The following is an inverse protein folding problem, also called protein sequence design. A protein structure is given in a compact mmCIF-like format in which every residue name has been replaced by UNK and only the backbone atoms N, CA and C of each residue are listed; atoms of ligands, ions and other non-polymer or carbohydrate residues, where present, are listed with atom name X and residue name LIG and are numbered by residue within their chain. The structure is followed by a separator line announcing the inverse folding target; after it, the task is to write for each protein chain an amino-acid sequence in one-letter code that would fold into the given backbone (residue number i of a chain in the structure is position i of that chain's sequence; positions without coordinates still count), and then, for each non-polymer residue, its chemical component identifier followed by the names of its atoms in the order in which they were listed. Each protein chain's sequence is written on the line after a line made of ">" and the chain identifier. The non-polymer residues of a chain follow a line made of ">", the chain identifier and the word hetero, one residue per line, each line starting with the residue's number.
data_IF_453614179893
#
_entry.id   IF_453614179893
#
_cell.length_a   1.000
_cell.length_b   1.000
_cell.length_c   1.000
_cell.angle_alpha   90.00
_cell.angle_beta   90.00
_cell.angle_gamma   90.00
#
_symmetry.space_group_name_H-M   'P 1'
#
loop_
_entity.id
_entity.type
_entity.pdbx_description
1 polymer ?
#
# COMPACT_ATOMS: atom_id res chain seq x y z
N UNK A 1 4.07 10.62 25.60
CA UNK A 1 3.83 8.79 24.63
C UNK A 1 3.06 9.16 24.01
N UNK A 2 3.21 8.37 22.73
CA UNK A 2 2.45 8.81 21.36
C UNK A 2 1.94 7.47 21.06
N UNK A 3 0.70 7.57 21.43
CA UNK A 3 -0.73 6.48 21.28
C UNK A 3 -0.77 5.78 19.49
N UNK A 4 -0.89 4.98 19.52
CA UNK A 4 -0.94 4.64 17.93
C UNK A 4 -2.12 3.20 17.82
N UNK A 5 -2.82 4.00 16.66
CA UNK A 5 -3.56 2.61 16.24
C UNK A 5 -3.31 2.08 15.38
N UNK A 6 -3.20 1.04 15.13
CA UNK A 6 -2.19 0.30 13.81
C UNK A 6 -3.52 -1.10 13.73
N UNK A 7 -4.39 -0.62 12.14
CA UNK A 7 -5.35 -1.26 11.50
C UNK A 7 -4.25 -2.47 10.51
N UNK A 8 -4.56 -3.43 10.41
CA UNK A 8 -3.69 -4.80 9.72
C UNK A 8 -2.99 -4.79 10.85
N UNK A 9 -2.80 -4.78 12.06
CA UNK A 9 -1.44 -5.20 13.23
C UNK A 9 -1.37 -6.68 12.55
N UNK A 10 -2.37 -7.80 11.96
CA UNK A 10 -1.42 -8.97 11.91
C UNK A 10 -1.07 -9.18 10.49
N UNK A 11 -1.06 -8.04 9.59
CA UNK A 11 0.25 -8.37 8.67
C UNK A 11 1.40 -7.75 8.72
N UNK A 12 2.04 -8.00 7.59
CA UNK A 12 3.73 -7.99 7.48
C UNK A 12 3.70 -6.65 7.96
N UNK A 13 3.10 -5.08 7.35
CA UNK A 13 3.63 -4.10 8.12
C UNK A 13 2.88 -3.63 9.24
N UNK A 14 1.97 -4.03 10.25
CA UNK A 14 1.06 -4.22 11.26
C UNK A 14 2.27 -5.13 12.11
N UNK A 15 2.83 -6.33 11.73
CA UNK A 15 3.74 -6.89 12.86
C UNK A 15 5.30 -6.28 12.90
N UNK A 16 5.84 -5.84 11.83
CA UNK A 16 6.92 -4.78 11.65
C UNK A 16 6.75 -3.46 12.73
N UNK A 17 5.49 -2.71 12.47
CA UNK A 17 5.36 -1.66 13.31
C UNK A 17 5.42 -1.87 14.34
N UNK A 18 4.60 -3.28 15.28
CA UNK A 18 4.55 -3.14 16.73
C UNK A 18 5.99 -3.60 16.83
N UNK A 19 6.89 -4.39 16.01
CA UNK A 19 8.51 -4.60 16.74
C UNK A 19 8.71 -3.34 16.66
N UNK A 20 8.83 -2.05 15.79
CA UNK A 20 9.17 -0.45 16.00
C UNK A 20 8.75 0.05 17.58
N UNK A 21 7.67 -0.76 17.40
CA UNK A 21 7.13 0.05 18.90
C UNK A 21 7.59 -0.68 20.04
N UNK A 22 7.54 -1.54 20.31
CA UNK A 22 8.66 -2.86 20.75
C UNK A 22 9.91 -1.85 21.48
N UNK A 23 10.64 -1.28 20.39
CA UNK A 23 11.97 -0.94 20.54
C UNK A 23 11.78 0.60 21.03
N UNK A 24 10.88 0.98 21.34
CA UNK A 24 10.62 2.35 21.94
C UNK A 24 9.78 2.92 22.85
N UNK A 25 9.73 1.94 23.55
CA UNK A 25 8.65 1.78 25.14
C UNK A 25 8.06 2.94 26.00
N UNK A 26 9.38 3.70 25.46
CA UNK A 26 9.11 4.93 26.42
C UNK A 26 8.43 6.28 25.09
N UNK A 27 8.70 6.07 24.14
CA UNK A 27 7.92 6.97 22.94
C UNK A 27 7.09 6.28 22.68
N UNK A 28 6.53 4.96 22.41
CA UNK A 28 5.29 4.53 21.76
C UNK A 28 4.40 3.52 22.51
N UNK A 29 3.38 3.72 22.70
CA UNK A 29 2.28 2.60 23.16
C UNK A 29 0.83 2.30 21.80
N UNK A 30 0.32 1.43 22.17
CA UNK A 30 -0.62 0.94 20.99
C UNK A 30 -1.89 1.41 21.87
N UNK A 31 -2.88 1.55 20.83
CA UNK A 31 -4.10 2.22 21.32
C UNK A 31 -5.68 1.45 20.87
N UNK A 32 -5.10 0.84 19.89
CA UNK A 32 -5.96 0.30 18.93
C UNK A 32 -5.23 -1.05 18.06
N UNK A 33 -5.90 -1.92 18.34
CA UNK A 33 -5.54 -3.24 17.01
C UNK A 33 -6.71 -3.79 16.36
N UNK A 34 -6.29 -3.67 15.34
CA UNK A 34 -7.43 -4.17 14.03
C UNK A 34 -6.56 -5.21 13.50
N UNK A 35 -7.74 -6.27 13.28
CA UNK A 35 -7.29 -7.23 11.57
C UNK A 35 -8.46 -7.88 10.95
N UNK A 36 -7.84 -8.40 10.19
CA UNK A 36 -9.32 -9.01 8.75
C UNK A 36 -9.93 -9.76 9.85
N UNK A 37 -9.19 -11.12 9.74
CA UNK A 37 -9.45 -12.60 10.34
C UNK A 37 -8.63 -13.27 11.06
N UNK A 38 -7.38 -13.01 11.23
CA UNK A 38 -6.72 -13.67 12.40
C UNK A 38 -6.36 -13.52 13.79
N UNK A 39 -8.05 -13.77 14.13
CA UNK A 39 -8.11 -13.80 15.68
C UNK A 39 -6.87 -14.22 16.85
N UNK A 40 -6.35 -15.19 16.36
CA UNK A 40 -5.13 -15.83 17.41
C UNK A 40 -4.42 -14.94 17.64
N UNK A 41 -3.55 -14.46 16.39
CA UNK A 41 -2.83 -13.29 16.52
C UNK A 41 -2.89 -12.14 17.12
N UNK A 42 -3.94 -11.63 16.75
CA UNK A 42 -4.39 -10.30 17.41
C UNK A 42 -4.60 -10.66 19.06
N UNK A 43 -5.36 -11.49 19.39
CA UNK A 43 -5.27 -12.03 20.73
C UNK A 43 -4.23 -12.20 21.83
N UNK A 44 -3.69 -12.69 20.62
CA UNK A 44 -1.90 -12.97 21.87
C UNK A 44 -1.51 -10.83 21.85
N UNK A 45 -1.46 -10.23 20.54
CA UNK A 45 -0.96 -8.99 20.54
C UNK A 45 -2.00 -7.99 21.74
N UNK A 46 -3.11 -8.19 21.50
CA UNK A 46 -3.90 -7.46 22.96
C UNK A 46 -3.64 -7.81 24.22
N UNK A 47 -2.94 -9.57 24.73
CA UNK A 47 -2.51 -9.30 25.65
C UNK A 47 -1.10 -8.99 25.99
N UNK A 48 -0.51 -8.43 24.73
CA UNK A 48 1.03 -7.63 25.26
C UNK A 48 1.06 -6.24 25.30
N UNK A 49 -0.39 -5.95 24.36
CA UNK A 49 -0.09 -4.48 24.45
C UNK A 49 -1.10 -3.81 25.11
N UNK A 50 -2.39 -4.51 25.41
CA UNK A 50 -3.17 -3.87 26.04
C UNK A 50 -3.93 -2.89 25.25
N UNK A 51 -4.36 -2.76 24.23
CA UNK A 51 -5.04 -1.73 24.06
C UNK A 51 -6.33 -1.65 24.64
N UNK A 52 -6.76 -0.52 24.56
CA UNK A 52 -8.29 0.16 24.60
C UNK A 52 -9.25 -0.79 23.75
N UNK A 53 -8.97 -0.89 22.54
CA UNK A 53 -9.52 -1.11 21.32
C UNK A 53 -9.15 -2.40 20.38
N UNK A 54 -9.66 -3.20 20.18
CA UNK A 54 -9.65 -4.46 19.15
C UNK A 54 -10.39 -4.39 18.01
N UNK A 55 -10.16 -4.28 17.35
CA UNK A 55 -11.38 -4.83 15.64
C UNK A 55 -10.90 -5.86 15.40
N UNK A 56 -12.12 -6.97 14.42
CA UNK A 56 -12.27 -7.58 13.00
C UNK A 56 -12.96 -7.48 12.19
N UNK A 57 -12.60 -7.26 11.20
CA UNK A 57 -13.92 -6.95 10.53
C UNK A 57 -14.28 -8.44 9.75
N UNK A 58 -13.76 -8.85 10.11
CA UNK A 58 -13.92 -10.69 9.39
C UNK A 58 -13.86 -11.56 10.25
N UNK A 59 -14.73 -11.32 12.22
CA UNK A 59 -14.49 -12.83 12.95
C UNK A 59 -15.41 -13.75 12.33
N UNK A 60 -14.51 -15.05 12.70
CA UNK A 60 -16.20 -16.04 12.67
C UNK A 60 -16.37 -16.73 14.25
N UNK A 61 -16.09 -16.11 15.37
CA UNK A 61 -16.87 -16.66 16.59
C UNK A 61 -16.41 -15.22 17.05
N UNK A 62 -17.44 -13.90 17.40
CA UNK A 62 -17.30 -12.82 18.27
C UNK A 62 -17.36 -13.49 19.86
N UNK A 63 -18.22 -14.24 20.61
CA UNK A 63 -18.17 -14.31 22.06
C UNK A 63 -16.95 -15.19 22.50
N UNK A 64 -16.11 -15.81 21.51
CA UNK A 64 -15.58 -16.84 21.96
C UNK A 64 -14.13 -15.83 21.99
N UNK A 65 -13.53 -14.82 21.13
CA UNK A 65 -12.77 -14.06 21.04
C UNK A 65 -12.73 -12.95 21.89
N UNK A 66 -14.21 -12.24 22.50
CA UNK A 66 -14.64 -11.55 23.27
C UNK A 66 -13.95 -12.17 25.09
N UNK A 67 -14.37 -13.26 25.01
CA UNK A 67 -13.93 -14.01 26.37
C UNK A 67 -12.56 -14.42 26.40
N UNK A 68 -11.68 -14.06 25.83
CA UNK A 68 -10.27 -14.43 25.43
C UNK A 68 -9.04 -12.89 25.14
N UNK A 69 -10.27 -11.83 25.43
CA UNK A 69 -9.17 -10.51 25.05
C UNK A 69 -9.26 -9.89 27.05
N UNK A 70 -8.18 -9.39 27.12
CA UNK A 70 -7.80 -8.73 28.34
C UNK A 70 -9.05 -7.48 28.96
N UNK A 71 -8.36 -7.72 30.26
CA UNK A 71 -9.89 -6.65 30.77
C UNK A 71 -9.55 -5.27 30.68
N UNK A 72 -10.82 -4.36 30.08
CA UNK A 72 -10.84 -3.15 29.77
C UNK A 72 -10.66 -3.31 28.12
N UNK A 73 -10.26 -4.09 27.57
CA UNK A 73 -10.15 -4.16 26.30
C UNK A 73 -11.67 -4.37 25.44
N UNK A 74 -12.16 -3.09 24.64
CA UNK A 74 -13.47 -3.36 23.41
C UNK A 74 -13.06 -3.95 22.37
N UNK A 75 -14.24 -5.09 22.21
CA UNK A 75 -14.34 -5.69 20.86
C UNK A 75 -14.90 -5.12 19.86
N UNK A 76 -14.68 -4.79 18.77
CA UNK A 76 -15.38 -4.59 17.51
C UNK A 76 -15.67 -5.57 16.15
N UNK A 77 -16.40 -5.87 16.08
CA UNK A 77 -16.61 -6.71 14.61
C UNK A 77 -16.71 -6.20 13.40
N UNK A 78 -16.74 -6.48 12.60
CA UNK A 78 -17.66 -6.07 10.98
C UNK A 78 -16.56 -4.95 10.48
N UNK A 79 -16.72 -3.90 8.95
CA UNK A 79 -15.56 -3.64 8.70
C UNK A 79 -15.72 -2.01 9.26
N UNK A 80 -16.64 -1.58 9.92
CA UNK A 80 -17.24 -0.20 10.91
C UNK A 80 -15.78 -0.22 11.62
N UNK A 81 -15.37 -1.46 12.39
CA UNK A 81 -14.26 -1.59 13.59
C UNK A 81 -12.75 -0.83 13.17
N UNK A 82 -12.27 -0.39 11.32
CA UNK A 82 -11.54 0.04 11.07
C UNK A 82 -11.61 1.66 11.85
N UNK A 83 -12.62 1.99 11.05
CA UNK A 83 -13.55 3.40 11.65
C UNK A 83 -13.16 4.48 12.56
N UNK A 84 -13.96 3.22 13.54
CA UNK A 84 -14.01 3.00 15.10
C UNK A 84 -12.55 3.23 15.51
N UNK A 85 -11.68 2.73 15.08
CA UNK A 85 -10.01 2.65 15.45
C UNK A 85 -9.63 3.47 15.20
N UNK A 86 -10.05 4.05 13.53
CA UNK A 86 -9.42 5.46 13.15
C UNK A 86 -9.65 6.55 13.85
N UNK A 87 -10.77 6.43 14.66
CA UNK A 87 -11.64 7.68 15.17
C UNK A 87 -11.08 7.70 16.73
N UNK A 88 -10.23 6.38 17.21
CA UNK A 88 -10.57 6.74 18.70
C UNK A 88 -9.72 7.56 19.40
N UNK A 89 -10.57 8.42 20.39
CA UNK A 89 -9.73 9.29 21.23
C UNK A 89 -8.09 9.34 21.69
N UNK A 90 -8.46 8.28 22.48
CA UNK A 90 -6.99 7.72 22.78
C UNK A 90 -5.96 7.60 21.68
N UNK A 91 -6.29 7.52 20.55
CA UNK A 91 -4.98 7.16 19.49
C UNK A 91 -4.70 9.27 19.07
N UNK A 92 -3.25 9.17 19.14
CA UNK A 92 -2.69 9.74 18.52
C UNK A 92 -1.94 9.84 17.24
N UNK A 93 -2.04 8.62 16.42
CA UNK A 93 -1.64 8.39 15.31
C UNK A 93 -2.17 7.49 15.06
N UNK A 94 -2.36 7.49 13.33
CA UNK A 94 -3.38 6.35 12.83
C UNK A 94 -2.15 5.33 11.69
N UNK A 95 -1.98 4.54 12.32
CA UNK A 95 -1.09 3.55 11.37
C UNK A 95 -2.19 2.91 10.09
N UNK A 96 -2.17 3.20 8.64
CA UNK A 96 -3.03 2.43 8.12
C UNK A 96 -2.39 1.36 7.22
N UNK A 97 -2.35 0.34 7.63
CA UNK A 97 -1.62 -0.88 6.77
C UNK A 97 -2.58 -2.26 6.89
N UNK A 98 -3.64 -1.42 6.45
CA UNK A 98 -4.90 -2.75 5.70
C UNK A 98 -4.45 -2.93 4.12
N UNK A 99 -5.08 -4.00 3.47
CA UNK A 99 -4.78 -4.09 1.96
C UNK A 99 -5.90 -3.78 0.99
N UNK A 100 -5.96 -2.87 -0.04
CA UNK A 100 -6.88 -2.73 -1.02
C UNK A 100 -7.37 -1.59 -0.39
N UNK A 101 -8.63 -1.66 -0.90
CA UNK A 101 -9.72 -0.68 -1.02
C UNK A 101 -10.35 -0.06 0.57
N UNK A 102 -10.34 -1.25 1.12
CA UNK A 102 -10.77 -0.91 3.02
C UNK A 102 -9.48 0.14 3.85
N UNK A 103 -8.38 0.88 3.19
CA UNK A 103 -8.13 1.84 4.03
C UNK A 103 -8.51 2.91 3.62
N UNK A 104 -9.66 3.21 2.54
CA UNK A 104 -9.89 4.93 1.95
C UNK A 104 -10.80 5.29 3.35
N UNK A 105 -12.15 4.53 3.74
CA UNK A 105 -12.50 4.83 4.77
C UNK A 105 -11.96 5.37 5.90
N UNK A 106 -11.22 4.36 6.76
CA UNK A 106 -10.41 4.68 7.76
C UNK A 106 -9.61 6.27 7.54
N UNK A 107 -9.07 6.08 6.80
CA UNK A 107 -8.52 7.49 6.30
C UNK A 107 -8.89 8.66 6.34
N UNK A 108 -9.93 8.44 5.41
CA UNK A 108 -10.67 9.59 5.82
C UNK A 108 -11.53 10.11 7.10
N UNK A 109 -11.80 8.80 7.85
CA UNK A 109 -11.78 9.20 9.04
C UNK A 109 -10.85 9.74 10.11
N UNK A 110 -9.54 9.54 9.90
CA UNK A 110 -8.36 10.12 10.33
C UNK A 110 -8.11 11.61 9.92
N UNK A 111 -8.29 11.64 8.77
CA UNK A 111 -8.53 13.20 8.39
C UNK A 111 -9.19 13.84 8.82
N UNK A 112 -10.68 13.35 9.05
CA UNK A 112 -11.37 14.58 10.12
C UNK A 112 -11.59 14.46 11.43
N UNK A 113 -10.67 13.54 12.35
CA UNK A 113 -10.33 13.56 13.59
C UNK A 113 -9.34 13.65 13.81
N UNK A 114 -8.71 14.55 13.34
CA UNK A 114 -6.95 15.28 13.69
C UNK A 114 -6.20 14.29 13.94
N UNK A 115 -6.08 13.21 13.26
CA UNK A 115 -5.18 12.40 13.50
C UNK A 115 -3.77 12.08 12.99
N UNK A 116 -2.83 11.87 13.49
CA UNK A 116 -0.78 11.30 12.52
C UNK A 116 -1.57 10.57 11.65
N UNK A 117 -1.65 10.77 10.68
CA UNK A 117 -1.40 9.68 9.42
C UNK A 117 -0.69 9.08 9.11
N UNK A 118 -0.43 7.83 9.83
CA UNK A 118 1.20 6.68 8.47
C UNK A 118 0.36 5.94 7.67
N UNK A 119 0.60 5.76 6.83
CA UNK A 119 0.02 5.29 5.87
C UNK A 119 0.68 4.06 4.79
N UNK A 120 0.69 3.02 4.92
CA UNK A 120 1.14 1.77 4.36
C UNK A 120 0.26 1.57 2.88
N UNK A 121 -0.89 1.34 3.54
CA UNK A 121 -1.72 1.51 2.23
C UNK A 121 -1.95 2.43 1.03
N UNK A 122 -1.31 2.11 0.10
CA UNK A 122 -1.53 2.53 -1.15
C UNK A 122 -2.81 2.98 -1.57
N UNK A 123 -3.61 1.86 -1.61
CA UNK A 123 -5.06 1.71 -2.30
C UNK A 123 -5.71 2.47 -2.18
N UNK A 124 -5.40 3.44 -1.12
CA UNK A 124 -6.40 3.93 -0.66
C UNK A 124 -6.45 5.74 -1.13
N UNK A 125 -5.03 5.97 -1.76
CA UNK A 125 -4.30 7.06 -2.67
C UNK A 125 -4.81 7.28 -4.05
N UNK A 126 -4.45 5.47 -4.42
CA UNK A 126 -4.98 5.49 -5.80
C UNK A 126 -6.27 5.31 -6.39
N UNK A 127 -7.29 5.14 -5.15
CA UNK A 127 -8.65 4.99 -5.34
C UNK A 127 -9.05 6.40 -4.88
N UNK A 128 -8.40 7.23 -4.15
CA UNK A 128 -9.41 8.18 -3.07
C UNK A 128 -8.69 9.68 -3.83
N UNK A 129 -7.29 9.70 -4.49
CA UNK A 129 -6.64 10.47 -4.41
C UNK A 129 -7.47 12.27 -4.87
N UNK A 130 -8.04 12.15 -5.47
CA UNK A 130 -8.88 13.94 -5.12
C UNK A 130 -9.81 14.23 -4.26
N UNK A 131 -10.03 12.99 -3.73
CA UNK A 131 -11.05 13.33 -2.38
C UNK A 131 -10.16 13.67 -1.20
N UNK A 132 -9.07 12.52 -1.02
CA UNK A 132 -7.93 12.89 0.26
C UNK A 132 -7.49 13.68 -0.12
N UNK A 133 -6.99 14.58 -1.19
CA UNK A 133 -6.02 15.27 -0.88
C UNK A 133 -6.69 16.43 -0.91
N UNK A 134 -8.07 16.55 -1.24
CA UNK A 134 -8.98 17.58 -0.63
C UNK A 134 -9.62 17.57 0.54
N UNK A 135 -9.72 17.20 1.46
CA UNK A 135 -9.83 16.38 2.92
C UNK A 135 -8.38 17.03 3.95
N UNK A 136 -7.46 16.42 3.45
CA UNK A 136 -5.93 17.40 3.71
C UNK A 136 -6.06 18.68 3.86
N UNK A 137 -6.01 18.78 2.49
CA UNK A 137 -5.98 20.64 2.25
C UNK A 137 -7.48 21.04 3.53
N UNK A 138 -8.61 20.77 3.58
CA UNK A 138 -9.79 21.18 4.28
C UNK A 138 -9.08 21.63 5.98
N UNK A 139 -8.79 20.48 6.25
CA UNK A 139 -8.25 19.50 7.58
C UNK A 139 -7.16 20.11 8.09
N UNK A 140 -6.16 20.85 7.62
CA UNK A 140 -4.55 21.31 7.45
C UNK A 140 -3.38 19.97 7.87
N UNK A 141 -3.98 18.93 7.59
CA UNK A 141 -3.82 17.59 7.07
C UNK A 141 -2.30 16.92 6.57
N UNK A 142 -1.32 16.50 6.90
CA UNK A 142 -1.01 15.44 6.32
C UNK A 142 -0.49 13.96 5.97
N UNK A 143 -0.06 13.55 5.13
CA UNK A 143 -0.05 11.91 4.93
C UNK A 143 1.53 11.89 5.19
N UNK A 144 2.32 10.89 6.22
CA UNK A 144 3.62 10.24 6.46
C UNK A 144 3.53 8.79 6.06
N UNK A 145 4.22 8.69 4.79
CA UNK A 145 4.19 7.67 3.89
C UNK A 145 5.05 6.42 3.93
N UNK A 146 4.67 5.14 4.11
CA UNK A 146 5.58 4.11 4.80
C UNK A 146 5.71 3.34 3.77
N UNK A 147 4.96 3.49 2.29
CA UNK A 147 5.43 2.63 1.52
C UNK A 147 6.72 3.20 0.89
N UNK A 148 8.14 2.22 0.94
CA UNK A 148 9.63 2.54 0.98
C UNK A 148 9.94 3.63 -0.53
N UNK A 149 9.42 3.82 -1.58
CA UNK A 149 9.87 4.32 -2.48
C UNK A 149 9.62 6.08 -1.68
N UNK A 150 8.29 5.95 -1.50
CA UNK A 150 7.17 7.54 -1.18
C UNK A 150 8.08 7.89 0.04
N UNK A 151 8.69 7.21 1.07
CA UNK A 151 9.05 7.35 2.46
C UNK A 151 10.53 8.23 1.77
N UNK A 152 10.98 7.37 0.84
CA UNK A 152 12.38 8.02 0.33
C UNK A 152 12.32 8.88 -0.26
N UNK A 153 11.44 9.48 -1.11
CA UNK A 153 10.63 10.81 -1.62
C UNK A 153 10.35 11.69 -0.49
N UNK A 154 9.50 11.34 0.44
CA UNK A 154 9.98 12.17 1.58
C UNK A 154 11.10 13.08 2.14
N UNK A 155 11.75 11.37 2.72
CA UNK A 155 13.21 11.74 3.09
C UNK A 155 13.97 12.69 2.46
N UNK A 156 13.53 12.70 0.86
CA UNK A 156 14.22 13.68 0.03
C UNK A 156 13.91 15.29 0.23
N UNK A 157 12.33 15.22 0.05
CA UNK A 157 12.03 16.27 0.10
C UNK A 157 12.48 17.26 1.14
N UNK A 158 11.94 16.12 2.41
CA UNK A 158 12.07 17.10 4.27
C UNK A 158 13.97 17.87 4.02
N UNK A 159 14.99 16.79 3.20
CA UNK A 159 15.74 18.02 2.90
C UNK A 159 16.18 19.04 2.53
N UNK A 160 14.84 19.53 1.55
CA UNK A 160 15.07 20.53 0.31
C UNK A 160 14.52 21.67 1.62
N UNK A 161 14.93 22.88 1.01
CA UNK A 161 14.24 24.46 1.67
C UNK A 161 13.40 24.75 0.72
N UNK A 162 13.10 24.43 0.03
CA UNK A 162 11.91 24.80 -0.78
C UNK A 162 11.36 23.67 -1.60
N UNK A 163 9.85 22.59 -1.70
CA UNK A 163 9.42 21.76 -2.07
C UNK A 163 9.48 22.23 -4.14
N UNK A 164 9.29 23.66 -3.88
CA UNK A 164 9.22 24.08 -5.69
C UNK A 164 10.51 23.42 -6.10
N UNK A 165 11.53 23.20 -5.77
CA UNK A 165 12.44 23.03 -6.30
C UNK A 165 12.47 21.63 -7.15
N UNK A 166 11.36 20.51 -7.13
CA UNK A 166 11.19 19.29 -7.46
C UNK A 166 11.14 19.72 -8.57
N UNK A 167 11.45 18.77 -9.62
CA UNK A 167 11.51 18.58 -11.37
C UNK A 167 11.47 17.35 -11.61
N UNK A 168 11.07 16.15 -10.98
CA UNK A 168 10.91 14.85 -11.24
C UNK A 168 10.97 13.95 -10.46
N UNK A 169 10.18 12.86 -10.61
CA UNK A 169 10.36 11.58 -9.55
C UNK A 169 11.30 10.49 -10.24
N UNK A 170 11.72 9.98 -9.36
CA UNK A 170 11.90 8.68 -9.95
C UNK A 170 11.94 7.62 -9.46
N UNK A 171 10.79 6.39 -9.28
CA UNK A 171 10.51 5.52 -8.53
C UNK A 171 11.15 4.49 -9.14
N UNK A 172 12.12 3.99 -8.17
CA UNK A 172 13.13 2.54 -8.61
C UNK A 172 12.14 1.16 -8.25
N UNK A 173 12.13 0.45 -8.84
CA UNK A 173 11.48 -1.05 -8.54
C UNK A 173 12.53 -2.08 -8.80
N UNK A 174 11.75 -3.18 -8.10
CA UNK A 174 12.93 -4.50 -8.13
C UNK A 174 12.89 -5.63 -9.67
N UNK A 175 11.81 -4.69 -10.00
CA UNK A 175 11.17 -5.57 -11.32
C UNK A 175 11.00 -7.09 -11.14
N UNK A 176 10.54 -7.27 -9.96
CA UNK A 176 9.61 -8.84 -9.57
C UNK A 176 10.32 -9.79 -10.36
N UNK A 177 9.94 -11.44 -9.54
CA UNK A 177 10.43 -12.43 -9.93
C UNK A 177 10.74 -12.67 -12.10
N UNK A 178 9.99 -11.98 -12.30
CA UNK A 178 10.28 -12.46 -13.93
C UNK A 178 10.62 -11.49 -14.48
N UNK A 179 11.68 -10.58 -14.41
CA UNK A 179 12.64 -9.79 -15.05
C UNK A 179 13.06 -10.28 -15.97
N UNK A 180 13.58 -11.81 -15.72
CA UNK A 180 14.57 -11.92 -16.90
C UNK A 180 13.99 -13.00 -17.38
N UNK A 181 12.48 -13.35 -17.15
CA UNK A 181 11.55 -14.63 -17.96
C UNK A 181 11.81 -14.35 -19.26
N UNK A 182 11.99 -15.16 -20.37
CA UNK A 182 11.34 -14.62 -21.36
C UNK A 182 9.88 -14.24 -21.82
N UNK A 183 9.18 -13.50 -22.53
CA UNK A 183 8.34 -13.06 -22.44
C UNK A 183 6.97 -14.04 -23.07
N UNK A 184 7.55 -15.56 -23.96
CA UNK A 184 6.69 -16.15 -24.31
C UNK A 184 6.54 -17.28 -22.97
N UNK A 185 7.40 -17.41 -22.11
CA UNK A 185 6.99 -18.11 -20.73
C UNK A 185 6.01 -17.40 -19.63
N UNK A 186 5.64 -16.63 -19.90
CA UNK A 186 4.87 -15.55 -18.66
C UNK A 186 3.50 -16.33 -18.66
N UNK A 187 2.69 -17.02 -19.71
CA UNK A 187 1.94 -17.42 -19.85
C UNK A 187 1.59 -19.16 -18.82
N UNK A 188 2.67 -19.81 -18.76
CA UNK A 188 3.01 -20.59 -17.84
C UNK A 188 2.83 -20.53 -16.41
N UNK A 189 3.11 -19.04 -15.97
CA UNK A 189 3.55 -18.58 -14.31
C UNK A 189 2.25 -19.23 -13.42
N UNK A 190 2.35 -20.26 -12.26
CA UNK A 190 1.33 -20.25 -11.60
C UNK A 190 1.09 -19.53 -10.67
N UNK A 191 0.36 -19.08 -9.38
CA UNK A 191 0.42 -18.62 -8.75
C UNK A 191 1.31 -18.69 -7.45
N UNK A 192 2.17 -20.16 -7.25
CA UNK A 192 3.52 -20.51 -6.63
C UNK A 192 4.42 -20.19 -6.96
N UNK A 193 4.69 -19.30 -7.97
CA UNK A 193 5.83 -18.82 -8.19
C UNK A 193 6.09 -17.32 -8.40
N UNK A 194 4.30 -16.65 -8.33
CA UNK A 194 4.39 -15.44 -8.21
C UNK A 194 4.13 -14.85 -7.10
N UNK A 195 4.44 -15.99 -6.02
CA UNK A 195 4.05 -15.16 -4.77
C UNK A 195 5.78 -15.23 -4.47
N UNK A 196 6.95 -15.69 -5.03
CA UNK A 196 8.42 -16.11 -4.53
C UNK A 196 8.98 -14.44 -5.06
N UNK A 197 8.46 -13.51 -4.35
CA UNK A 197 9.67 -12.27 -4.36
C UNK A 197 11.34 -12.70 -4.06
N UNK A 198 12.17 -11.82 -5.01
CA UNK A 198 14.01 -12.40 -4.83
C UNK A 198 14.48 -11.51 -3.51
N UNK A 199 13.27 -9.97 -2.69
CA UNK A 199 14.13 -9.60 -2.08
C UNK A 199 13.51 -9.03 -1.07
N UNK A 200 12.19 -8.81 -0.70
CA UNK A 200 10.66 -8.84 0.06
C UNK A 200 10.34 -10.04 0.64
N UNK A 201 10.16 -9.96 1.78
CA UNK A 201 9.09 -11.21 2.42
C UNK A 201 7.29 -10.27 1.92
N UNK A 202 6.57 -10.39 1.62
CA UNK A 202 5.31 -9.40 1.39
C UNK A 202 4.43 -10.65 0.84
N UNK A 203 3.09 -9.98 1.64
CA UNK A 203 1.52 -10.60 0.87
C UNK A 203 1.33 -11.46 0.10
N UNK A 204 0.66 -12.04 -0.35
CA UNK A 204 -0.05 -13.03 -1.77
C UNK A 204 0.03 -11.75 -2.52
N UNK A 205 -0.78 -11.05 -2.81
CA UNK A 205 -1.67 -9.85 -3.41
C UNK A 205 -0.48 -8.83 -3.91
N UNK A 206 0.39 -8.63 -3.13
CA UNK A 206 1.37 -7.09 -3.41
C UNK A 206 2.57 -7.78 -4.16
N UNK A 207 2.62 -9.50 -3.70
CA UNK A 207 3.83 -10.39 -4.23
C UNK A 207 3.45 -10.50 -5.93
N UNK A 208 2.11 -10.56 -6.21
CA UNK A 208 1.59 -10.28 -7.31
C UNK A 208 2.10 -9.88 -8.35
N UNK A 209 1.47 -8.09 -7.41
CA UNK A 209 1.38 -6.91 -8.50
C UNK A 209 2.65 -6.66 -8.48
N UNK A 210 3.66 -7.01 -7.87
CA UNK A 210 5.45 -7.08 -7.79
C UNK A 210 5.48 -7.46 -9.53
N UNK A 211 5.16 -9.21 -9.05
CA UNK A 211 5.44 -9.78 -10.63
C UNK A 211 4.45 -9.21 -11.72
N UNK A 212 3.59 -8.36 -11.97
CA UNK A 212 3.09 -7.88 -12.86
C UNK A 212 3.62 -6.25 -13.32
N UNK A 213 4.32 -5.36 -12.16
CA UNK A 213 4.39 -4.00 -12.04
C UNK A 213 2.80 -3.06 -12.06
N UNK A 214 2.25 -4.22 -11.53
CA UNK A 214 1.14 -3.44 -11.08
C UNK A 214 1.16 -2.45 -9.40
N UNK A 215 2.24 -3.11 -8.83
CA UNK A 215 2.43 -2.84 -7.52
C UNK A 215 3.18 -0.94 -8.23
N UNK A 216 4.10 -1.18 -9.11
CA UNK A 216 4.91 0.19 -9.50
C UNK A 216 3.90 1.26 -10.45
N UNK A 217 2.97 0.76 -10.89
CA UNK A 217 1.72 1.51 -10.98
C UNK A 217 1.03 1.99 -10.59
N UNK A 218 0.64 1.63 -9.13
CA UNK A 218 0.09 2.06 -8.13
C UNK A 218 0.86 3.10 -6.86
N UNK A 219 2.24 2.98 -7.60
CA UNK A 219 2.93 3.90 -6.74
C UNK A 219 3.56 5.05 -7.36
N UNK A 220 2.90 5.01 -8.92
CA UNK A 220 3.23 6.05 -9.53
C UNK A 220 1.96 7.37 -9.31
N UNK A 221 0.64 6.62 -9.69
CA UNK A 221 -0.67 7.00 -8.79
C UNK A 221 -0.33 7.52 -7.51
N UNK A 222 0.22 6.59 -6.38
CA UNK A 222 0.27 7.28 -5.21
C UNK A 222 1.70 8.81 -5.64
N UNK A 223 2.62 8.72 -6.03
CA UNK A 223 3.41 9.46 -5.90
C UNK A 223 3.13 10.93 -6.70
N UNK A 224 2.16 10.73 -7.59
CA UNK A 224 1.10 11.82 -8.24
C UNK A 224 0.43 12.83 -7.11
N UNK A 225 -0.28 12.23 -6.13
CA UNK A 225 -1.15 12.74 -5.37
C UNK A 225 -0.20 13.24 -3.98
N UNK A 226 0.57 12.26 -3.40
CA UNK A 226 1.35 12.54 -2.62
C UNK A 226 2.50 13.87 -2.91
N UNK A 227 3.00 13.87 -3.80
CA UNK A 227 4.08 14.95 -3.77
C UNK A 227 3.77 15.94 -5.33
N UNK A 228 2.54 15.79 -5.30
CA UNK A 228 2.16 16.44 -6.93
C UNK A 228 2.97 17.11 -8.00
N UNK A 229 3.44 15.99 -7.91
CA UNK A 229 4.45 15.57 -9.31
C UNK A 229 3.47 15.50 -10.69
N UNK A 230 3.63 16.06 -11.93
CA UNK A 230 2.73 16.00 -12.74
C UNK A 230 3.35 14.37 -13.41
N UNK A 231 2.28 13.60 -14.12
CA UNK A 231 2.13 12.21 -14.54
C UNK A 231 3.28 12.05 -15.43
N UNK A 232 3.71 12.97 -16.73
CA UNK A 232 4.92 12.64 -17.54
C UNK A 232 6.47 13.34 -16.70
N UNK A 233 6.10 13.72 -15.29
CA UNK A 233 7.00 14.06 -14.25
C UNK A 233 7.93 13.12 -12.84
N UNK A 234 7.48 11.56 -13.69
CA UNK A 234 7.25 10.50 -12.94
C UNK A 234 7.64 9.32 -13.45
N UNK A 235 8.99 8.98 -13.29
CA UNK A 235 9.84 8.04 -13.93
C UNK A 235 10.09 6.68 -13.47
N UNK A 236 9.88 5.30 -13.60
CA UNK A 236 10.00 4.40 -13.28
C UNK A 236 11.30 3.73 -13.62
N UNK A 237 12.32 2.96 -12.43
CA UNK A 237 13.62 2.70 -12.88
C UNK A 237 13.37 1.55 -12.37
N UNK A 238 14.39 0.22 -13.17
CA UNK A 238 14.03 -1.24 -12.54
C UNK A 238 15.88 -0.74 -11.50
N UNK A 239 15.52 -0.92 -10.43
CA UNK A 239 16.64 -1.31 -10.05
C UNK A 239 16.57 -2.36 -8.76
N UNK A 240 17.31 -3.73 -9.51
CA UNK A 240 17.20 -5.15 -8.90
C UNK A 240 17.79 -5.34 -7.46
N UNK A 241 18.89 -4.27 -7.16
CA UNK A 241 19.52 -4.54 -5.44
C UNK A 241 18.16 -3.46 -4.67
N UNK A 242 17.37 -3.18 -4.86
CA UNK A 242 16.16 -2.30 -3.77
C UNK A 242 17.29 -1.65 -2.90
N UNK A 243 18.11 -1.19 -3.31
CA UNK A 243 19.35 -0.67 -2.35
C UNK A 243 18.81 1.13 -2.29
N UNK A 244 18.55 2.04 -3.48
CA UNK A 244 18.11 2.99 -3.67
C UNK A 244 16.91 2.65 -3.80
N UNK A 245 15.95 3.61 -2.81
CA UNK A 245 14.60 3.53 -2.29
C UNK A 245 13.62 4.52 -3.49
N UNK A 246 13.99 5.53 -4.08
CA UNK A 246 13.73 6.17 -5.12
C UNK A 246 14.55 7.57 -5.18
N UNK A 247 14.68 8.21 -5.96
CA UNK A 247 14.76 9.60 -5.90
C UNK A 247 14.56 10.78 -6.57
N UNK A 248 14.83 12.07 -6.28
CA UNK A 248 13.78 13.37 -6.86
C UNK A 248 15.14 13.76 -7.45
N UNK A 249 14.73 13.92 -8.60
CA UNK A 249 15.77 15.44 -9.73
C UNK A 249 15.01 16.81 -9.22
N UNK A 250 16.49 17.73 -9.11
CA UNK A 250 16.08 19.15 -8.57
C UNK A 250 16.00 19.53 -10.03
N UNK A 251 15.29 21.00 -10.02
CA UNK A 251 15.48 22.34 -11.25
C UNK A 251 16.90 22.72 -11.46
N UNK A 252 17.97 22.72 -10.98
CA UNK A 252 19.19 22.62 -11.09
C UNK A 252 20.05 21.22 -11.53
N UNK A 253 19.26 20.46 -11.81
CA UNK A 253 19.87 18.74 -12.47
C UNK A 253 20.47 18.41 -11.40
N UNK A 254 20.48 18.88 -10.01
CA UNK A 254 20.86 17.88 -8.48
C UNK A 254 19.91 16.79 -8.78
N UNK A 255 20.13 15.33 -8.15
CA UNK A 255 19.93 14.48 -8.02
C UNK A 255 19.89 13.73 -6.37
N UNK A 256 19.01 14.07 -5.59
CA UNK A 256 18.79 13.21 -4.16
C UNK A 256 18.31 12.24 -4.39
N UNK A 257 18.84 10.59 -3.50
CA UNK A 257 18.34 9.91 -3.41
C UNK A 257 18.19 8.83 -2.19
N UNK A 258 17.33 8.53 -1.46
CA UNK A 258 17.56 7.78 -0.15
C UNK A 258 18.05 6.70 0.07
N UNK A 259 18.97 5.59 0.14
CA UNK A 259 19.60 4.99 0.34
C UNK A 259 19.04 4.19 1.90
N UNK A 260 19.31 2.44 1.46
CA UNK A 260 18.87 1.81 2.96
C UNK A 260 19.25 0.45 2.36
N UNK A 261 18.69 -1.12 3.67
CA UNK A 261 19.13 -1.97 3.35
C UNK A 261 17.20 -2.01 3.05
N UNK A 262 16.48 -2.96 2.43
CA UNK A 262 15.44 -2.86 2.15
C UNK A 262 14.46 -3.50 3.32
N UNK A 263 14.22 -2.93 4.19
CA UNK A 263 13.80 -3.36 5.58
C UNK A 263 12.83 -1.88 5.66
N UNK A 264 11.23 -2.84 5.86
CA UNK A 264 10.10 -1.50 6.28
C UNK A 264 10.31 -0.75 7.47
N UNK A 265 11.32 -1.58 8.23
CA UNK A 265 11.12 -0.84 9.96
C UNK A 265 11.83 0.63 9.62
N UNK A 266 12.31 0.85 8.59
CA UNK A 266 12.89 2.29 8.32
C UNK A 266 12.22 3.59 7.65
N UNK A 267 11.07 2.70 7.28
CA UNK A 267 10.20 3.82 6.62
C UNK A 267 8.87 3.97 7.62
N UNK A 268 8.66 2.70 8.90
CA UNK A 268 7.47 2.64 10.14
C UNK A 268 7.93 4.20 10.32
N UNK A 269 9.21 3.45 10.98
CA UNK A 269 9.90 4.13 11.98
C UNK A 269 9.76 5.55 11.92
N UNK A 270 10.23 6.02 10.24
CA UNK A 270 10.39 7.56 10.17
C UNK A 270 8.88 8.00 10.36
N UNK A 271 8.37 7.45 9.34
CA UNK A 271 6.66 7.90 9.72
C UNK A 271 5.90 8.13 10.71
N UNK A 272 6.64 7.21 11.56
CA UNK A 272 5.55 7.24 13.44
C UNK A 272 6.72 8.34 14.23
N UNK A 273 8.00 8.65 14.20
CA UNK A 273 8.65 9.72 14.72
C UNK A 273 8.53 10.60 14.27
N UNK A 274 8.58 11.38 13.06
CA UNK A 274 9.19 12.14 12.25
C UNK A 274 8.75 13.86 13.26
N UNK A 275 9.29 14.85 13.36
CA UNK A 275 10.89 15.00 12.64
C UNK A 275 12.28 14.04 12.80
N UNK A 276 11.60 13.42 14.75
CA UNK A 276 12.77 12.64 14.80
C UNK A 276 13.11 11.66 13.93
N UNK A 277 14.53 11.26 13.82
CA UNK A 277 15.19 10.20 13.88
C UNK A 277 15.46 9.18 15.09
N UNK A 278 14.43 7.88 15.24
CA UNK A 278 15.23 7.39 16.33
C UNK A 278 15.68 5.45 15.54
N UNK A 279 16.40 4.67 16.37
CA UNK A 279 16.84 3.53 16.42
C UNK A 279 15.98 2.60 15.62
N UNK A 280 15.86 2.09 14.32
CA UNK A 280 15.40 1.48 13.39
C UNK A 280 15.57 -0.19 13.81
N UNK A 281 16.58 -0.55 13.83
CA UNK A 281 17.66 -1.72 14.53
C UNK A 281 18.00 -2.50 13.76
N UNK A 282 17.66 -2.24 12.24
CA UNK A 282 18.29 -2.32 10.93
C UNK A 282 19.66 -2.76 10.86
N UNK A 283 20.11 -3.31 9.53
CA UNK A 283 21.40 -3.61 9.75
C UNK A 283 21.71 -2.22 8.58
N UNK A 284 22.99 -1.88 9.25
CA UNK A 284 24.04 -0.48 8.21
C UNK A 284 24.17 -0.79 6.76
N UNK A 285 24.18 -0.36 5.85
CA UNK A 285 24.25 -0.65 4.59
C UNK A 285 26.23 -0.13 4.53
N UNK A 286 26.56 -1.19 3.48
CA UNK A 286 27.80 -1.54 3.45
C UNK A 286 28.12 -1.29 1.80
N UNK A 287 28.48 -0.26 1.15
CA UNK A 287 28.55 -0.07 -0.22
C UNK A 287 29.95 -1.02 -0.68
N UNK A 288 30.79 -0.95 0.15
CA UNK A 288 32.24 -1.48 -0.54
C UNK A 288 31.67 -3.39 -0.62
N UNK A 289 30.78 -4.37 0.65
CA UNK A 289 30.19 -5.32 -0.21
C UNK A 289 29.21 -5.20 -0.92
N UNK A 290 28.40 -4.39 -1.10
CA UNK A 290 27.51 -4.42 -2.15
C UNK A 290 27.86 -4.15 -3.93
N UNK A 291 29.44 -3.54 -3.92
CA UNK A 291 29.85 -3.46 -4.83
C UNK A 291 29.43 -2.75 -5.98
N UNK A 292 28.01 -2.90 -6.84
CA UNK A 292 27.65 -2.41 -7.77
C UNK A 292 26.04 -2.06 -7.57
N UNK A 293 25.37 -0.68 -7.93
CA UNK A 293 23.47 -0.70 -8.07
C UNK A 293 23.31 -0.53 -9.87
N UNK A 294 22.56 -1.32 -10.02
CA UNK A 294 22.44 -1.08 -11.24
C UNK A 294 20.90 -0.49 -11.56
N UNK A 295 20.61 -0.35 -13.16
CA UNK A 295 19.58 1.06 -13.26
C UNK A 295 19.42 0.59 -14.95
N UNK A 296 18.48 0.02 -15.07
CA UNK A 296 17.26 -0.55 -16.70
C UNK A 296 16.03 0.26 -16.72
N UNK A 297 15.63 0.66 -17.67
CA UNK A 297 14.62 0.64 -18.09
C UNK A 297 13.41 -0.53 -17.73
N UNK A 298 12.05 -0.11 -17.66
CA UNK A 298 11.13 -1.36 -16.95
C UNK A 298 11.02 -1.90 -18.90
N UNK A 299 10.46 -3.25 -18.36
CA UNK A 299 10.22 -3.71 -20.01
C UNK A 299 8.33 -3.74 -20.18
N UNK A 300 7.63 -2.61 -21.01
CA UNK A 300 5.83 -2.43 -20.24
C UNK A 300 5.40 -3.24 -21.39
N UNK A 301 6.08 -3.71 -22.87
CA UNK A 301 5.98 -4.97 -22.98
C UNK A 301 5.39 -6.06 -22.95
N UNK A 302 6.38 -6.15 -21.92
CA UNK A 302 6.39 -7.36 -21.20
C UNK A 302 5.29 -7.65 -19.86
N UNK A 303 5.32 -6.32 -19.52
CA UNK A 303 4.80 -6.00 -18.20
C UNK A 303 3.53 -4.88 -18.50
N UNK A 304 2.15 -5.08 -19.36
CA UNK A 304 1.45 -3.79 -19.61
C UNK A 304 0.68 -3.14 -18.34
N UNK A 305 0.63 -3.51 -17.02
CA UNK A 305 0.11 -3.06 -15.68
C UNK A 305 0.40 -2.10 -15.33
N UNK A 306 1.81 -1.59 -15.92
CA UNK A 306 2.78 -0.37 -15.67
C UNK A 306 1.79 0.47 -16.71
N UNK A 307 1.94 0.11 -17.90
CA UNK A 307 1.11 1.14 -18.72
C UNK A 307 -0.47 1.73 -18.51
N UNK A 308 -1.21 0.47 -18.37
CA UNK A 308 -2.29 0.60 -17.66
C UNK A 308 -2.68 1.77 -16.27
N UNK A 309 -1.91 1.85 -15.24
CA UNK A 309 -1.89 2.32 -14.28
C UNK A 309 -1.73 4.13 -15.23
N UNK A 310 -1.01 4.47 -15.85
CA UNK A 310 -0.62 5.46 -16.07
C UNK A 310 -1.77 6.31 -17.25
N UNK A 311 -2.21 4.95 -17.48
CA UNK A 311 -3.59 5.64 -18.18
C UNK A 311 -4.42 5.62 -17.97
N UNK A 312 -4.68 5.05 -16.35
CA UNK A 312 -5.94 5.42 -15.84
C UNK A 312 -5.69 6.69 -15.04
N UNK A 313 -4.46 6.83 -13.99
CA UNK A 313 -3.87 8.37 -14.05
C UNK A 313 -4.04 9.26 -14.87
N UNK A 314 -3.63 9.46 -16.50
CA UNK A 314 -4.48 10.38 -16.99
C UNK A 314 -6.15 10.78 -17.49
N UNK A 315 -6.59 9.78 -17.30
CA UNK A 315 -8.07 9.71 -17.25
C UNK A 315 -8.81 10.17 -16.30
N UNK A 316 -8.05 10.14 -15.06
CA UNK A 316 -8.83 10.80 -13.84
C UNK A 316 -9.91 10.18 -13.58
N UNK A 317 -10.83 11.03 -12.58
CA UNK A 317 -11.96 10.79 -11.89
C UNK A 317 -12.37 9.26 -11.35
N UNK A 318 -12.80 8.98 -11.93
CA UNK A 318 -13.19 6.86 -11.08
C UNK A 318 -12.45 6.16 -11.51
N UNK A 319 -11.56 6.41 -12.94
CA UNK A 319 -10.59 5.22 -13.36
C UNK A 319 -9.65 4.68 -12.56
N UNK A 320 -8.61 5.69 -12.15
CA UNK A 320 -7.83 4.85 -10.67
C UNK A 320 -8.22 3.86 -9.90
N UNK A 321 -10.32 3.88 -9.30
CA UNK A 321 -10.47 3.16 -8.70
C UNK A 321 -10.85 2.06 -9.16
N UNK A 322 -11.47 2.46 -10.37
CA UNK A 322 -12.12 0.91 -11.58
C UNK A 322 -10.57 0.15 -11.53
N UNK A 323 -9.48 0.64 -11.86
CA UNK A 323 -8.29 -0.03 -12.29
C UNK A 323 -7.77 -0.89 -10.69
N UNK A 324 -7.99 -0.28 -9.76
CA UNK A 324 -7.64 -0.92 -7.97
C UNK A 324 -8.78 -1.99 -8.16
N UNK A 325 -9.71 -1.83 -8.28
CA UNK A 325 -10.84 -2.49 -8.10
C UNK A 325 -10.89 -4.13 -9.26
N UNK A 326 -10.52 -3.60 -10.76
CA UNK A 326 -9.75 -4.47 -11.52
C UNK A 326 -8.77 -5.41 -10.92
N UNK A 327 -7.79 -4.84 -10.64
CA UNK A 327 -6.43 -5.66 -10.24
C UNK A 327 -6.60 -6.48 -9.27
N UNK A 328 -7.73 -6.17 -8.15
CA UNK A 328 -7.70 -6.98 -6.44
C UNK A 328 -8.30 -8.19 -7.22
N UNK A 329 -9.63 -8.13 -8.01
CA UNK A 329 -10.41 -9.19 -8.45
C UNK A 329 -9.23 -9.96 -9.41
N UNK A 330 -8.45 -9.45 -10.65
CA UNK A 330 -7.81 -10.08 -11.39
C UNK A 330 -7.08 -11.54 -10.45
N UNK A 331 -5.90 -10.51 -9.31
CA UNK A 331 -5.29 -10.85 -8.61
C UNK A 331 -5.99 -12.25 -7.72
N UNK A 332 -7.19 -11.45 -7.19
CA UNK A 332 -8.15 -13.09 -6.16
C UNK A 332 -8.35 -14.22 -7.53
N UNK A 333 -8.74 -13.64 -8.64
CA UNK A 333 -8.63 -14.81 -9.56
C UNK A 333 -7.76 -15.98 -10.07
N UNK A 334 -6.48 -15.35 -10.00
CA UNK A 334 -5.48 -15.81 -10.72
C UNK A 334 -4.56 -16.55 -9.34
N UNK A 335 -4.71 -16.11 -7.97
CA UNK A 335 -4.18 -16.97 -6.72
C UNK A 335 -5.35 -18.20 -6.72
N UNK A 336 -5.99 -18.27 -6.86
CA UNK A 336 -7.39 -19.20 -6.90
C UNK A 336 -7.51 -20.24 -8.72
N UNK A 337 -6.30 -19.93 -9.17
CA UNK A 337 -6.39 -20.62 -10.49
C UNK A 337 -7.06 -20.90 -11.53
N UNK A 338 -8.34 -19.82 -11.50
CA UNK A 338 -9.34 -18.96 -11.91
C UNK A 338 -8.76 -18.44 -13.32
N UNK A 339 -7.61 -17.83 -13.68
CA UNK A 339 -7.23 -17.09 -15.20
C UNK A 339 -5.72 -17.43 -14.50
N UNK A 340 -5.30 -16.98 -15.97
CA UNK A 340 -3.61 -17.00 -16.23
C UNK A 340 -3.05 -15.93 -15.77
N UNK A 341 -1.61 -15.93 -15.24
CA UNK A 341 -0.82 -14.65 -15.47
C UNK A 341 -0.72 -13.28 -16.70
N UNK A 342 -0.82 -14.07 -17.45
CA UNK A 342 -1.24 -12.84 -18.73
C UNK A 342 -2.78 -12.40 -18.82
N UNK A 343 -3.61 -13.04 -17.63
CA UNK A 343 -4.84 -12.48 -18.71
C UNK A 343 -5.19 -11.31 -17.19
N UNK A 344 -4.40 -11.36 -16.20
CA UNK A 344 -4.63 -10.14 -15.44
C UNK A 344 -4.56 -8.82 -16.18
N UNK A 345 -3.59 -8.63 -16.43
CA UNK A 345 -4.02 -7.23 -17.56
C UNK A 345 -4.78 -7.18 -18.48
N UNK A 346 -5.22 -8.31 -19.19
CA UNK A 346 -5.96 -7.99 -20.12
C UNK A 346 -8.00 -8.09 -19.34
N UNK A 347 -7.91 -8.66 -18.15
CA UNK A 347 -9.08 -8.12 -17.09
C UNK A 347 -8.95 -6.84 -16.53
N UNK A 348 -8.28 -5.94 -16.35
CA UNK A 348 -8.29 -4.80 -15.83
C UNK A 348 -7.84 -4.14 -17.03
N UNK A 349 -7.47 -3.91 -18.08
CA UNK A 349 -8.29 -3.52 -19.28
C UNK A 349 -9.58 -3.57 -19.84
N UNK A 350 -9.80 -4.41 -19.81
CA UNK A 350 -11.23 -5.39 -19.87
C UNK A 350 -12.63 -4.08 -19.13
N UNK A 351 -12.43 -4.17 -17.64
CA UNK A 351 -13.21 -3.10 -16.90
C UNK A 351 -12.88 -1.87 -17.24
N UNK A 352 -11.67 -1.38 -17.35
CA UNK A 352 -11.37 0.13 -17.27
C UNK A 352 -11.94 0.42 -18.93
N UNK A 353 -12.15 -0.54 -19.79
CA UNK A 353 -13.09 -0.36 -21.17
C UNK A 353 -14.87 -0.35 -21.17
N UNK A 354 -15.12 -0.36 -19.77
CA UNK A 354 -16.32 -0.19 -19.16
C UNK A 354 -16.69 0.95 -17.77
N UNK A 355 -15.44 1.02 -17.66
CA UNK A 355 -15.82 2.22 -16.31
C UNK A 355 -16.70 3.50 -16.71
N UNK A 356 -17.52 4.11 -15.73
CA UNK A 356 -18.24 5.29 -16.53
C UNK A 356 -17.51 6.69 -16.42
N UNK A 357 -18.58 7.19 -17.20
CA UNK A 357 -17.27 8.43 -17.23
C UNK A 357 -17.82 9.72 -15.73
N UNK A 358 -16.95 10.03 -14.70
CA UNK A 358 -17.65 10.41 -14.03
C UNK A 358 -16.03 11.38 -13.51
N UNK A 359 -15.75 12.54 -13.75
CA UNK A 359 -14.85 13.49 -14.14
C UNK A 359 -14.20 13.74 -12.34
N UNK A 360 -15.13 14.32 -11.72
CA UNK A 360 -14.90 14.76 -10.01
C UNK A 360 -16.03 13.77 -9.60
N UNK A 361 -15.22 12.70 -8.84
CA UNK A 361 -16.34 11.99 -8.02
C UNK A 361 -15.94 12.08 -6.58
N UNK A 362 -17.36 12.33 -5.56
CA UNK A 362 -17.74 12.09 -4.35
C UNK A 362 -17.33 10.51 -3.86
N UNK A 363 -16.69 10.20 -2.63
CA UNK A 363 -16.32 8.78 -1.88
C UNK A 363 -17.45 8.04 -2.15
N UNK A 364 -18.63 8.59 -1.91
CA UNK A 364 -19.94 7.59 -2.51
C UNK A 364 -19.60 7.04 -4.58
N UNK A 365 -19.56 7.73 -5.06
CA UNK A 365 -19.08 7.29 -6.90
C UNK A 365 -17.60 6.61 -6.68
N UNK A 366 -16.75 6.91 -6.02
CA UNK A 366 -15.34 5.85 -5.66
C UNK A 366 -16.20 4.26 -5.32
N UNK A 367 -16.86 5.10 -4.06
CA UNK A 367 -16.76 3.23 -3.29
C UNK A 367 -18.38 2.78 -4.84
N UNK A 368 -18.62 3.40 -5.24
CA UNK A 368 -20.09 2.77 -6.20
C UNK A 368 -19.07 2.05 -7.35
N UNK A 369 -17.95 2.43 -8.03
CA UNK A 369 -17.10 2.65 -9.30
C UNK A 369 -16.39 0.96 -8.26
N UNK A 370 -15.65 0.79 -7.19
CA UNK A 370 -15.14 -0.18 -6.89
C UNK A 370 -15.82 -1.06 -7.04
N UNK A 371 -17.12 -1.16 -6.47
CA UNK A 371 -18.32 -2.43 -5.98
C UNK A 371 -18.75 -2.86 -7.58
N UNK A 372 -19.84 -1.93 -8.47
CA UNK A 372 -19.54 -1.99 -9.58
C UNK A 372 -18.78 -2.75 -10.36
N UNK A 373 -17.39 -2.56 -10.34
CA UNK A 373 -16.33 -3.30 -11.10
C UNK A 373 -15.70 -4.58 -10.82
N UNK A 374 -16.11 -4.92 -9.62
CA UNK A 374 -16.46 -6.10 -8.73
C UNK A 374 -17.26 -6.57 -9.07
N UNK A 375 -18.38 -6.14 -8.96
CA UNK A 375 -19.68 -6.96 -9.59
C UNK A 375 -19.45 -7.92 -10.99
N UNK A 376 -19.56 -6.59 -11.86
CA UNK A 376 -18.61 -6.99 -13.12
C UNK A 376 -17.62 -8.30 -13.70
N UNK A 377 -16.93 -8.22 -12.86
CA UNK A 377 -15.82 -9.15 -13.04
C UNK A 377 -16.28 -10.61 -12.69
N UNK A 378 -16.38 -10.73 -11.36
CA UNK A 378 -16.91 -11.74 -10.75
C UNK A 378 -17.83 -12.24 -11.60
N UNK A 379 -19.56 -11.79 -12.26
CA UNK A 379 -20.01 -12.38 -12.70
C UNK A 379 -19.45 -12.69 -14.35
N UNK A 380 -18.60 -12.19 -15.16
CA UNK A 380 -17.71 -12.76 -16.13
C UNK A 380 -17.47 -13.71 -16.15
N UNK A 381 -16.44 -14.09 -15.04
CA UNK A 381 -15.90 -15.02 -14.75
C UNK A 381 -16.75 -16.55 -13.80
N UNK A 382 -17.85 -16.15 -13.22
CA UNK A 382 -18.67 -16.61 -12.46
C UNK A 382 -19.17 -18.16 -13.51
N UNK A 383 -18.53 -17.80 -15.26
CA UNK A 383 -19.43 -18.98 -15.74
C UNK A 383 -18.13 -19.63 -16.64
N UNK A 384 -17.14 -20.00 -16.06
CA UNK A 384 -16.26 -20.87 -16.73
C UNK A 384 -16.52 -22.05 -15.46
N UNK A 385 -16.99 -23.05 -15.52
CA UNK A 385 -17.05 -24.64 -15.31
C UNK A 385 -15.89 -25.39 -15.77
N UNK A 386 -15.04 -26.50 -15.07
CA UNK A 386 -13.62 -26.64 -15.82
C UNK A 386 -14.21 -27.55 -17.14
N UNK A 387 -13.48 -26.67 -18.03
CA UNK A 387 -12.79 -27.11 -19.10
C UNK A 387 -11.70 -28.66 -18.66
N UNK A 388 -12.13 -29.72 -18.54
CA UNK A 388 -11.59 -31.00 -17.95
C UNK A 388 -12.36 -32.36 -18.21
N UNK A 389 -13.25 -32.30 -19.44
CA UNK A 389 -13.26 -33.77 -19.58
C UNK A 389 -12.69 -34.77 -20.92
#
# INVERSE_FOLDING_TARGET
>A
MIRIAVLGSTGSVGTQALEVIDRHPGKFSVAALTAHSNAELLIGQAHKYRPAFVGLTAAKDEKAIRERLPLGTTLCVGEDCLVEAAALEEADTVLIATVGFSGLPPLMRSIQTDKRIALANKESIVCGGSVVMSALKEYGQRIYPIDSEHSAIFQCMEALSDEKALSRIVLTASGGPFRNTPAEQLHGITPGQAVRHPRWNMGKKISVDSATLMNKGFEVIEAHWLFGAPVDAIDVVIHPESIVHSLIELKDGSVLAQLGVPDMRVAIQYALSHPERLESGVARLDLIALASLHFEAPQEEKFPCLGLAYEALRAGGVMPAVLNAANEVAVDLFLNGRIGFTDIPRTIEYAMSRAPGVPLPSLDDICQADAVTRALLYNRHAAAPGGKE
#
